data_IF_942281481297
#
_entry.id   IF_942281481297
#
_cell.length_a   1.000
_cell.length_b   1.000
_cell.length_c   1.000
_cell.angle_alpha   90.00
_cell.angle_beta   90.00
_cell.angle_gamma   90.00
#
_symmetry.space_group_name_H-M   'P 1'
#
loop_
_entity.id
_entity.type
_entity.pdbx_description
1 polymer ?
#
# COMPACT_ATOMS: atom_id res chain seq x y z
N UNK A 1 -8.55 -5.51 21.54
CA UNK A 1 -8.00 -5.60 19.97
C UNK A 1 -6.84 -6.54 20.03
N UNK A 2 -6.39 -7.53 19.06
CA UNK A 2 -5.49 -8.27 19.79
C UNK A 2 -3.95 -7.62 18.94
N UNK A 3 -3.07 -7.25 19.67
CA UNK A 3 -1.72 -6.77 19.66
C UNK A 3 -1.46 -7.63 19.10
N UNK A 4 -0.57 -8.08 17.31
CA UNK A 4 0.16 -8.64 16.42
C UNK A 4 1.94 -7.79 17.26
N UNK A 5 2.56 -8.63 17.33
CA UNK A 5 3.91 -8.41 17.80
C UNK A 5 4.40 -8.34 16.30
N UNK A 6 4.78 -7.82 15.64
CA UNK A 6 4.91 -7.18 13.98
C UNK A 6 6.45 -7.81 13.80
N UNK A 7 7.40 -7.33 15.07
CA UNK A 7 8.73 -7.34 15.25
C UNK A 7 9.38 -8.67 15.21
N UNK A 8 8.27 -9.59 15.72
CA UNK A 8 8.61 -11.13 16.55
C UNK A 8 8.01 -12.02 15.20
N UNK A 9 7.55 -11.25 13.74
CA UNK A 9 7.26 -12.36 12.88
C UNK A 9 8.67 -13.30 12.19
N UNK A 10 8.72 -14.27 12.50
CA UNK A 10 9.87 -15.36 12.07
C UNK A 10 9.38 -15.88 10.32
N UNK A 11 8.21 -15.57 10.20
CA UNK A 11 7.82 -15.98 8.85
C UNK A 11 6.59 -15.12 7.99
N UNK A 12 6.84 -15.89 6.34
CA UNK A 12 5.12 -15.25 5.80
C UNK A 12 4.57 -16.29 5.50
N UNK A 13 2.95 -15.82 5.62
CA UNK A 13 2.17 -16.82 5.68
C UNK A 13 1.35 -16.69 4.95
N UNK A 14 -0.11 -16.96 4.73
CA UNK A 14 -1.08 -16.33 4.56
C UNK A 14 -1.42 -14.91 4.38
N UNK A 15 -2.83 -14.53 4.26
CA UNK A 15 -3.17 -13.75 4.47
C UNK A 15 -3.67 -13.31 6.18
N UNK A 16 -3.25 -12.60 7.19
CA UNK A 16 -3.64 -12.31 8.57
C UNK A 16 -5.09 -12.48 8.68
N UNK A 17 -6.06 -13.74 9.72
CA UNK A 17 -7.08 -13.62 10.54
C UNK A 17 -7.66 -12.12 10.00
N UNK A 18 -7.28 -11.00 10.19
CA UNK A 18 -8.04 -9.52 10.56
C UNK A 18 -8.33 -9.59 9.14
N UNK A 19 -7.75 -9.34 7.83
CA UNK A 19 -7.97 -9.23 6.78
C UNK A 19 -9.18 -10.27 6.00
N UNK A 20 -8.98 -11.32 6.74
CA UNK A 20 -9.92 -12.18 6.14
C UNK A 20 -11.12 -12.35 6.57
N UNK A 21 -11.40 -11.33 8.08
CA UNK A 21 -12.24 -11.53 8.83
C UNK A 21 -13.46 -9.59 8.26
N UNK A 22 -12.13 -8.95 7.93
CA UNK A 22 -12.83 -7.68 6.86
C UNK A 22 -13.58 -8.22 5.57
N UNK A 23 -12.70 -8.82 5.03
CA UNK A 23 -12.63 -9.42 3.49
C UNK A 23 -14.04 -10.42 3.59
N UNK A 24 -14.45 -10.65 4.88
CA UNK A 24 -15.75 -11.66 5.22
C UNK A 24 -16.99 -10.63 4.90
N UNK A 25 -16.47 -9.43 6.25
CA UNK A 25 -17.93 -8.73 6.48
C UNK A 25 -18.19 -7.76 5.14
N UNK A 26 -16.95 -7.52 4.17
CA UNK A 26 -17.48 -6.88 2.81
C UNK A 26 -18.43 -7.98 2.23
N UNK A 27 -17.94 -9.01 1.80
CA UNK A 27 -18.89 -10.10 0.91
C UNK A 27 -20.33 -10.41 1.59
N UNK A 28 -20.13 -10.03 3.16
CA UNK A 28 -21.51 -10.54 3.16
C UNK A 28 -22.33 -9.04 3.04
N UNK A 29 -22.45 -7.42 3.73
CA UNK A 29 -22.78 -6.55 3.46
C UNK A 29 -22.95 -5.90 2.11
N UNK A 30 -21.78 -5.76 1.25
CA UNK A 30 -21.99 -5.37 0.09
C UNK A 30 -22.88 -5.90 -0.78
N UNK A 31 -23.59 -7.07 -0.99
CA UNK A 31 -24.56 -7.58 -1.73
C UNK A 31 -25.81 -7.30 -1.43
N UNK A 32 -25.79 -7.49 -0.04
CA UNK A 32 -27.44 -6.30 0.59
C UNK A 32 -27.57 -5.04 0.30
N UNK A 33 -26.58 -4.16 0.10
CA UNK A 33 -26.60 -2.98 -0.19
C UNK A 33 -26.93 -2.75 -1.22
N UNK A 34 -26.57 -3.36 -2.38
CA UNK A 34 -26.65 -3.10 -3.77
C UNK A 34 -27.89 -3.74 -4.44
N UNK A 35 -28.32 -5.00 -3.49
CA UNK A 35 -29.74 -5.05 -4.01
C UNK A 35 -30.78 -4.32 -3.72
N UNK A 36 -30.51 -3.44 -2.33
CA UNK A 36 -31.59 -2.49 -1.94
C UNK A 36 -31.34 -1.23 -3.05
N UNK A 37 -29.99 -0.71 -3.57
CA UNK A 37 -29.79 -0.05 -4.54
C UNK A 37 -30.32 -0.13 -6.19
N UNK A 38 -30.75 -1.12 -6.52
CA UNK A 38 -30.61 -2.04 -8.15
C UNK A 38 -31.36 -1.02 -8.77
N UNK A 39 -32.73 -0.18 -8.25
CA UNK A 39 -33.09 0.51 -9.37
C UNK A 39 -32.06 1.90 -9.41
N UNK A 40 -30.79 2.43 -8.82
CA UNK A 40 -30.58 3.44 -9.12
C UNK A 40 -28.76 3.13 -8.62
N UNK A 41 -27.95 2.14 -9.73
CA UNK A 41 -26.62 2.11 -9.87
C UNK A 41 -25.85 2.78 -9.39
N UNK A 42 -26.14 4.42 -9.78
CA UNK A 42 -25.34 5.47 -10.20
C UNK A 42 -25.17 5.67 -8.32
N UNK A 43 -26.07 5.53 -7.22
CA UNK A 43 -25.76 5.90 -5.96
C UNK A 43 -25.17 4.62 -5.30
N UNK A 44 -25.04 3.27 -5.73
CA UNK A 44 -24.25 2.30 -5.13
C UNK A 44 -22.56 2.51 -5.72
N UNK A 45 -22.70 2.93 -6.44
CA UNK A 45 -20.94 3.14 -7.36
C UNK A 45 -20.61 4.06 -6.29
N UNK A 46 -21.05 5.39 -5.74
CA UNK A 46 -20.31 6.23 -5.22
C UNK A 46 -20.77 5.51 -3.81
N UNK A 47 -21.40 5.15 -3.54
CA UNK A 47 -21.36 4.16 -1.79
C UNK A 47 -19.86 3.72 -2.17
N UNK A 48 -19.35 3.03 -3.38
CA UNK A 48 -18.47 1.86 -2.88
C UNK A 48 -16.96 3.39 -3.14
N UNK A 49 -17.21 4.37 -3.94
CA UNK A 49 -16.07 5.44 -4.10
C UNK A 49 -15.89 5.99 -2.47
N UNK A 50 -16.69 6.45 -1.92
CA UNK A 50 -16.99 6.84 -0.64
C UNK A 50 -16.45 6.15 0.18
N UNK A 51 -16.63 4.69 0.73
CA UNK A 51 -16.23 3.85 1.07
C UNK A 51 -14.24 3.65 1.29
N UNK A 52 -14.15 3.44 -0.58
CA UNK A 52 -12.50 3.25 -0.02
C UNK A 52 -12.13 4.25 0.14
N UNK A 53 -12.61 5.84 -0.45
CA UNK A 53 -12.00 7.12 0.14
C UNK A 53 -12.08 7.32 1.85
N UNK A 54 -12.75 6.68 2.33
CA UNK A 54 -12.65 6.55 3.96
C UNK A 54 -11.61 5.63 4.36
N UNK A 55 -11.71 4.41 3.99
CA UNK A 55 -11.09 3.35 4.34
C UNK A 55 -9.52 3.48 4.28
N UNK A 56 -9.17 3.71 3.01
CA UNK A 56 -7.76 3.46 2.78
C UNK A 56 -7.05 4.76 3.36
N UNK A 57 -7.61 6.08 3.66
CA UNK A 57 -6.21 6.80 4.42
C UNK A 57 -6.76 5.88 6.13
N UNK A 58 -7.28 5.75 6.30
CA UNK A 58 -7.50 4.94 7.80
C UNK A 58 -6.95 3.51 7.99
N UNK A 59 -6.64 2.88 7.00
CA UNK A 59 -5.96 1.49 6.53
C UNK A 59 -4.47 2.22 6.84
N UNK A 60 -4.08 3.16 6.01
CA UNK A 60 -2.92 4.16 6.12
C UNK A 60 -2.15 4.21 7.43
N UNK A 61 -2.87 4.97 8.28
CA UNK A 61 -3.01 5.52 9.68
C UNK A 61 -3.08 4.49 10.66
N UNK A 62 -3.29 3.15 10.39
CA UNK A 62 -3.02 2.12 11.30
C UNK A 62 -1.73 1.68 10.84
N UNK A 63 -1.50 1.69 9.49
CA UNK A 63 0.41 0.85 9.11
C UNK A 63 1.38 1.89 9.72
N UNK A 64 1.25 2.98 9.80
CA UNK A 64 2.11 3.67 10.28
C UNK A 64 2.33 3.85 12.11
N UNK A 65 0.96 3.42 12.77
CA UNK A 65 1.07 2.45 14.24
C UNK A 65 1.82 1.36 13.95
N UNK A 66 1.70 0.41 13.59
CA UNK A 66 2.16 -1.08 13.22
C UNK A 66 4.04 -0.49 13.44
N UNK A 67 4.65 -0.37 14.58
CA UNK A 67 5.99 -0.19 14.89
C UNK A 67 6.76 -0.67 16.51
N UNK A 68 7.24 -1.07 16.37
CA UNK A 68 9.07 -1.35 15.25
C UNK A 68 8.36 -2.08 14.46
N UNK A 69 8.66 -2.68 12.95
CA UNK A 69 8.47 -3.89 12.33
C UNK A 69 9.90 -4.55 11.98
N UNK A 70 10.03 -5.90 12.07
CA UNK A 70 10.91 -6.63 11.14
C UNK A 70 10.66 -6.68 9.55
N UNK A 71 11.75 -7.22 9.11
CA UNK A 71 11.60 -7.46 7.79
C UNK A 71 10.58 -7.90 7.44
N UNK A 72 10.22 -9.32 7.96
CA UNK A 72 9.41 -10.78 7.98
C UNK A 72 8.04 -9.85 8.23
N UNK A 73 8.12 -9.16 9.36
CA UNK A 73 6.88 -8.49 9.42
C UNK A 73 5.98 -7.36 8.72
N UNK A 74 6.81 -6.70 8.00
CA UNK A 74 6.89 -5.57 6.90
C UNK A 74 6.07 -6.38 5.51
N UNK A 75 6.94 -7.76 5.22
CA UNK A 75 6.88 -8.23 4.21
C UNK A 75 5.23 -8.68 4.42
N UNK A 76 4.81 -9.08 5.61
CA UNK A 76 3.70 -9.92 5.71
C UNK A 76 2.19 -9.27 5.86
N UNK A 77 3.40 -7.81 6.78
CA UNK A 77 1.73 -6.48 6.44
C UNK A 77 1.31 -6.05 4.64
N UNK A 78 2.84 -5.98 4.14
CA UNK A 78 2.71 -6.16 2.18
C UNK A 78 1.76 -7.20 1.72
N UNK A 79 1.31 -8.77 1.82
CA UNK A 79 0.68 -9.40 1.48
C UNK A 79 -0.83 -8.67 2.10
N UNK A 80 -0.58 -8.42 3.35
CA UNK A 80 -2.02 -8.06 3.80
C UNK A 80 -2.71 -7.19 3.11
N UNK A 81 -2.20 -5.97 3.30
CA UNK A 81 -2.34 -4.85 2.27
C UNK A 81 -2.87 -5.08 1.14
N UNK A 82 -1.84 -5.91 0.02
CA UNK A 82 -1.98 -6.58 -1.16
C UNK A 82 -3.62 -7.08 -1.18
N UNK A 83 -3.95 -8.33 -0.35
CA UNK A 83 -4.96 -8.89 -0.01
C UNK A 83 -6.64 -8.07 -0.03
N UNK A 84 -6.10 -7.32 1.17
CA UNK A 84 -7.26 -6.07 0.59
C UNK A 84 -7.54 -5.21 -0.20
N UNK A 85 -6.09 -4.83 -0.85
CA UNK A 85 -6.28 -4.10 -2.26
C UNK A 85 -6.91 -4.98 -3.51
N UNK A 86 -7.50 -6.39 -4.05
CA UNK A 86 -7.43 -6.95 -4.68
C UNK A 86 -9.39 -6.84 -4.12
N UNK A 87 -9.57 -7.38 -2.50
CA UNK A 87 -10.60 -7.27 -2.24
C UNK A 87 -11.52 -5.57 -2.64
N UNK A 88 -11.05 -4.92 -2.36
CA UNK A 88 -11.53 -3.49 -2.89
C UNK A 88 -11.73 -3.43 -4.12
N UNK A 89 -10.81 -3.64 -5.37
CA UNK A 89 -10.84 -3.73 -6.62
C UNK A 89 -12.12 -4.74 -7.07
N UNK A 90 -12.56 -5.43 -6.41
CA UNK A 90 -14.07 -6.33 -6.71
C UNK A 90 -15.04 -6.18 -6.09
N UNK A 91 -15.05 -5.28 -5.15
CA UNK A 91 -16.43 -4.48 -3.99
C UNK A 91 -16.95 -4.19 -5.30
N UNK A 92 -16.95 -3.59 -6.01
CA UNK A 92 -18.33 -2.66 -6.91
C UNK A 92 -18.67 -4.17 -7.99
N UNK A 93 -18.35 -5.12 -7.86
CA UNK A 93 -18.78 -6.63 -8.77
C UNK A 93 -18.74 -7.60 -7.35
N UNK A 94 -18.82 -7.62 -6.29
CA UNK A 94 -19.37 -8.71 -5.24
C UNK A 94 -20.43 -8.58 -5.32
N UNK A 95 -20.89 -10.14 -5.62
CA UNK A 95 -22.33 -10.48 -5.52
C UNK A 95 -23.59 -9.65 -6.82
N UNK A 96 -22.93 -9.28 -7.76
CA UNK A 96 -23.29 -9.58 -9.66
C UNK A 96 -23.23 -10.86 -9.67
N UNK A 97 -24.90 -10.84 -10.46
CA UNK A 97 -25.14 -11.96 -10.97
C UNK A 97 -24.49 -11.94 -12.50
N UNK A 98 -24.09 -10.42 -12.84
CA UNK A 98 -23.52 -10.34 -13.96
C UNK A 98 -22.03 -9.95 -13.50
N UNK A 99 -21.34 -10.49 -14.52
CA UNK A 99 -19.56 -9.88 -14.32
C UNK A 99 -19.49 -8.58 -14.71
N UNK A 100 -18.96 -8.04 -14.60
CA UNK A 100 -19.10 -6.08 -14.74
C UNK A 100 -17.67 -5.55 -14.62
N UNK A 101 -16.91 -5.11 -15.03
CA UNK A 101 -15.47 -4.34 -14.40
C UNK A 101 -16.13 -3.17 -14.17
N UNK A 102 -15.29 -3.29 -12.94
CA UNK A 102 -15.68 -1.92 -11.78
C UNK A 102 -15.79 -0.44 -12.53
N UNK A 103 -16.17 0.59 -12.40
CA UNK A 103 -15.94 2.17 -12.91
C UNK A 103 -14.52 2.32 -12.51
N UNK A 104 -13.87 3.29 -14.16
CA UNK A 104 -12.58 3.64 -13.67
C UNK A 104 -12.39 4.46 -12.62
N UNK A 105 -12.90 5.37 -12.62
CA UNK A 105 -12.75 6.72 -11.47
C UNK A 105 -12.77 5.68 -10.58
N UNK A 106 -13.75 4.71 -9.64
CA UNK A 106 -13.16 3.90 -8.39
C UNK A 106 -12.18 2.83 -8.25
N UNK A 107 -11.37 2.32 -9.82
CA UNK A 107 -10.10 1.56 -9.96
C UNK A 107 -9.09 2.59 -9.70
N UNK A 108 -9.35 3.67 -10.19
CA UNK A 108 -8.30 4.69 -9.92
C UNK A 108 -7.94 5.64 -8.51
N UNK A 109 -8.81 5.16 -7.58
CA UNK A 109 -8.54 5.92 -6.41
C UNK A 109 -8.40 4.70 -5.53
N UNK A 110 -9.22 3.26 -5.89
CA UNK A 110 -8.48 2.30 -5.25
C UNK A 110 -6.97 1.74 -5.49
N UNK A 111 -6.53 2.01 -6.64
CA UNK A 111 -4.99 1.84 -6.62
C UNK A 111 -4.07 2.57 -6.49
N UNK A 112 -4.30 3.66 -6.69
CA UNK A 112 -4.07 5.16 -6.19
C UNK A 112 -3.66 5.37 -4.67
N UNK A 113 -4.62 4.71 -3.78
CA UNK A 113 -4.13 4.76 -2.39
C UNK A 113 -3.93 3.69 -1.87
N UNK A 114 -4.14 2.46 -2.14
CA UNK A 114 -3.28 0.99 -2.27
C UNK A 114 -1.78 1.58 -2.05
N UNK A 115 -1.18 1.40 -3.65
CA UNK A 115 -0.15 1.03 -4.03
C UNK A 115 0.52 2.45 -2.96
N UNK A 116 0.04 3.76 -2.29
CA UNK A 116 0.76 4.43 -1.49
C UNK A 116 0.78 3.70 -0.07
N UNK A 117 -0.10 2.98 0.47
CA UNK A 117 0.42 2.03 1.51
C UNK A 117 1.52 0.86 0.77
N UNK A 118 1.22 -0.18 -0.23
CA UNK A 118 2.12 -0.51 -0.69
C UNK A 118 3.27 -0.45 -0.64
N UNK A 119 3.48 1.13 -1.37
CA UNK A 119 5.00 1.47 -1.26
C UNK A 119 6.20 2.01 0.38
N UNK A 120 4.27 2.55 1.59
CA UNK A 120 5.14 2.61 2.30
C UNK A 120 6.05 1.53 3.40
N UNK A 121 5.58 0.02 3.00
CA UNK A 121 6.02 -1.07 3.63
C UNK A 121 7.18 -1.35 2.92
N UNK A 122 7.21 -1.09 1.26
CA UNK A 122 8.36 -1.39 0.03
C UNK A 122 9.38 -0.20 1.09
N UNK A 123 9.40 0.47 1.40
CA UNK A 123 10.89 1.40 2.11
C UNK A 123 11.22 0.90 3.37
N UNK A 124 10.07 0.70 4.16
CA UNK A 124 10.24 0.22 5.62
C UNK A 124 11.23 -1.46 5.37
N UNK A 125 11.22 -2.16 4.24
CA UNK A 125 11.99 -2.86 4.65
C UNK A 125 13.39 -2.85 3.63
N UNK A 126 13.64 -1.89 2.96
CA UNK A 126 14.76 -0.99 1.98
C UNK A 126 15.50 -0.65 3.01
N UNK A 127 17.23 -0.64 2.48
CA UNK A 127 18.42 -0.54 3.04
C UNK A 127 18.46 1.29 4.22
N UNK A 128 19.23 1.05 4.97
CA UNK A 128 19.56 2.96 5.17
C UNK A 128 20.31 3.27 4.78
N UNK A 129 21.84 2.22 4.47
CA UNK A 129 22.62 2.59 3.92
C UNK A 129 23.15 2.22 2.80
N UNK A 130 23.45 3.36 1.53
CA UNK A 130 23.95 4.10 2.36
C UNK A 130 22.98 5.54 2.69
N UNK A 131 22.80 6.89 3.11
CA UNK A 131 21.25 7.13 3.61
C UNK A 131 20.87 8.58 2.53
N UNK A 132 21.95 8.71 1.37
CA UNK A 132 21.59 9.66 0.51
C UNK A 132 20.85 8.56 -0.60
N UNK A 133 21.27 7.66 -0.47
CA UNK A 133 20.42 5.92 -1.83
C UNK A 133 18.69 5.86 -1.61
N UNK A 134 19.18 5.84 0.05
CA UNK A 134 17.61 5.74 0.63
C UNK A 134 16.67 6.65 0.75
N UNK A 135 17.45 7.92 0.80
CA UNK A 135 16.45 9.63 0.77
C UNK A 135 16.13 9.32 -0.90
N UNK A 136 16.95 9.21 -1.80
CA UNK A 136 16.26 9.44 -2.83
C UNK A 136 15.43 8.11 -3.37
N UNK A 137 15.31 7.03 -3.47
CA UNK A 137 14.41 5.76 -3.17
C UNK A 137 13.38 6.13 -2.52
N UNK A 138 13.06 6.73 -1.86
CA UNK A 138 11.97 6.93 -1.11
C UNK A 138 11.08 8.14 -1.25
N UNK A 139 11.88 9.23 -2.07
CA UNK A 139 11.25 10.27 -2.98
C UNK A 139 10.71 9.67 -4.41
N UNK A 140 11.42 9.16 -5.18
CA UNK A 140 10.84 8.09 -5.66
C UNK A 140 9.94 7.21 -5.69
N UNK A 141 9.68 6.33 -4.91
CA UNK A 141 8.58 5.63 -4.60
C UNK A 141 7.60 5.98 -3.90
N UNK A 142 7.52 7.15 -3.12
CA UNK A 142 6.79 8.29 -2.62
C UNK A 142 6.87 9.67 -2.87
N UNK A 143 6.78 10.07 -4.15
CA UNK A 143 6.67 11.75 -4.59
C UNK A 143 6.25 12.72 -3.53
N UNK A 144 5.19 12.54 -3.09
CA UNK A 144 4.53 13.10 -2.41
C UNK A 144 4.92 13.01 -0.69
N UNK A 145 5.46 12.48 -0.46
CA UNK A 145 5.64 12.34 0.95
C UNK A 145 6.33 13.52 1.54
N UNK A 146 5.91 13.68 3.05
CA UNK A 146 6.41 15.37 3.71
C UNK A 146 6.94 14.25 4.89
N UNK A 147 8.07 15.53 5.32
CA UNK A 147 8.57 15.08 6.41
C UNK A 147 8.08 14.19 7.29
N UNK A 148 7.00 15.22 7.90
CA UNK A 148 5.87 14.08 8.97
C UNK A 148 5.81 12.40 8.43
N UNK A 149 5.32 12.54 7.22
CA UNK A 149 5.06 10.87 7.23
C UNK A 149 6.27 10.15 6.90
N UNK A 150 7.07 10.56 6.09
CA UNK A 150 9.07 10.32 6.38
C UNK A 150 9.36 9.79 7.79
N UNK A 151 9.27 10.46 8.99
CA UNK A 151 9.42 10.58 10.21
C UNK A 151 9.01 9.06 10.60
N UNK A 152 7.40 9.14 10.17
CA UNK A 152 6.59 7.90 10.90
C UNK A 152 7.12 6.30 10.04
N UNK A 153 7.46 6.78 9.02
CA UNK A 153 8.25 5.56 7.88
C UNK A 153 9.78 5.20 8.84
N UNK A 154 10.38 5.85 9.39
CA UNK A 154 11.64 5.67 10.41
C UNK A 154 11.51 5.17 11.17
N UNK A 155 10.29 5.39 12.00
CA UNK A 155 9.89 5.06 13.44
C UNK A 155 9.35 3.09 13.01
N UNK A 156 8.77 3.59 11.94
CA UNK A 156 8.18 1.45 11.26
C UNK A 156 9.48 0.96 11.12
N UNK A 157 10.59 1.23 11.03
CA UNK A 157 11.85 0.14 10.75
C UNK A 157 12.67 0.25 12.11
N UNK A 158 11.76 0.97 12.94
CA UNK A 158 12.45 1.34 14.67
C UNK A 158 13.79 1.91 14.71
N UNK A 159 14.13 2.86 13.80
CA UNK A 159 15.39 3.45 14.11
C UNK A 159 15.40 4.46 15.05
N UNK A 160 16.52 4.56 16.04
CA UNK A 160 16.75 5.42 17.34
C UNK A 160 16.78 6.98 16.71
N UNK A 161 16.81 8.26 17.00
CA UNK A 161 16.37 9.30 17.11
C UNK A 161 17.96 9.69 16.12
N UNK A 162 18.73 9.02 16.48
CA UNK A 162 20.51 9.51 16.52
C UNK A 162 20.73 9.42 14.51
N UNK A 163 19.67 7.87 14.54
CA UNK A 163 20.13 7.40 13.60
C UNK A 163 18.98 7.94 12.02
N UNK A 164 18.08 8.63 12.72
CA UNK A 164 17.07 9.63 12.30
C UNK A 164 17.59 10.76 11.57
N UNK A 165 17.90 11.59 12.60
CA UNK A 165 18.39 12.26 12.20
C UNK A 165 19.63 12.82 11.15
N UNK A 166 20.19 11.91 10.42
CA UNK A 166 20.91 12.50 9.28
C UNK A 166 19.87 12.48 7.78
N UNK A 167 19.18 11.17 7.82
CA UNK A 167 18.16 10.89 7.20
C UNK A 167 16.94 12.19 7.05
N UNK A 168 16.70 12.69 8.15
CA UNK A 168 15.37 13.49 7.84
C UNK A 168 16.17 15.02 7.38
N UNK A 169 17.73 14.97 8.36
CA UNK A 169 17.86 16.16 6.91
C UNK A 169 18.15 16.41 5.78
N UNK A 170 18.90 15.43 4.90
CA UNK A 170 18.85 15.09 3.68
C UNK A 170 17.97 15.04 3.29
N UNK A 171 16.54 14.71 3.67
CA UNK A 171 15.31 14.35 2.73
C UNK A 171 14.61 16.21 3.00
N UNK A 172 14.86 17.16 3.57
CA UNK A 172 14.51 18.64 3.57
C UNK A 172 15.48 18.83 2.23
N UNK A 173 16.74 18.74 2.85
CA UNK A 173 17.45 19.61 1.53
C UNK A 173 17.13 19.20 0.57
N UNK A 174 16.80 18.27 -0.39
CA UNK A 174 16.35 17.84 -1.62
C UNK A 174 14.68 18.20 -1.63
N UNK A 175 14.05 18.37 -0.57
CA UNK A 175 12.90 18.71 -0.88
C UNK A 175 12.62 20.08 -1.56
N UNK A 176 13.69 21.01 -1.13
CA UNK A 176 14.03 22.38 -1.67
C UNK A 176 13.73 22.47 -3.03
N UNK A 177 14.61 21.92 -3.85
CA UNK A 177 15.19 21.88 -5.05
C UNK A 177 13.94 21.51 -5.96
N UNK A 178 12.92 21.27 -5.77
CA UNK A 178 11.89 20.97 -6.52
C UNK A 178 11.00 21.78 -6.84
N UNK A 179 11.10 22.96 -6.26
CA UNK A 179 10.66 24.18 -6.43
C UNK A 179 11.24 24.72 -7.82
N UNK A 180 12.19 24.84 -9.18
CA UNK A 180 12.56 25.87 -9.96
C UNK A 180 13.73 25.00 -10.79
N UNK A 181 13.35 24.14 -11.58
CA UNK A 181 14.68 23.30 -12.32
C UNK A 181 13.79 22.58 -13.33
N UNK A 182 14.87 22.51 -14.64
CA UNK A 182 14.18 21.86 -15.52
C UNK A 182 14.41 20.67 -15.81
N UNK A 183 13.94 19.49 -16.81
CA UNK A 183 14.34 18.17 -16.63
C UNK A 183 15.63 18.57 -18.02
N UNK A 184 17.06 17.96 -16.84
CA UNK A 184 17.85 17.34 -17.72
C UNK A 184 17.91 15.82 -17.39
N UNK A 185 18.27 14.99 -18.51
CA UNK A 185 17.84 13.52 -18.64
C UNK A 185 19.04 12.58 -17.77
N UNK A 186 18.59 11.75 -17.53
CA UNK A 186 19.78 10.40 -16.79
C UNK A 186 18.92 9.25 -17.03
N UNK A 187 19.19 8.27 -17.71
CA UNK A 187 19.35 7.08 -18.06
C UNK A 187 17.86 6.02 -17.72
N UNK A 188 17.17 5.89 -18.76
CA UNK A 188 15.73 4.46 -18.77
C UNK A 188 16.64 3.63 -18.50
N UNK A 189 16.40 3.05 -17.22
CA UNK A 189 16.44 1.74 -16.83
C UNK A 189 15.21 0.69 -17.35
N UNK A 190 15.61 0.41 -18.32
CA UNK A 190 14.46 -0.48 -19.60
C UNK A 190 13.19 -1.34 -18.70
N UNK A 191 12.02 -1.12 -19.02
CA UNK A 191 11.01 -1.97 -18.07
C UNK A 191 10.99 -3.97 -18.79
N UNK A 192 11.80 -3.93 -19.63
CA UNK A 192 11.99 -5.70 -19.53
C UNK A 192 12.58 -6.40 -18.18
N UNK A 193 13.07 -5.57 -17.67
CA UNK A 193 13.74 -5.98 -16.00
C UNK A 193 12.82 -6.52 -15.29
N UNK A 194 11.97 -5.33 -14.82
CA UNK A 194 10.91 -5.56 -14.30
C UNK A 194 9.82 -6.49 -14.35
N UNK A 195 9.46 -6.33 -15.67
CA UNK A 195 8.40 -7.80 -16.39
C UNK A 195 8.91 -8.74 -16.02
N UNK A 196 10.21 -9.42 -15.97
CA UNK A 196 11.18 -10.81 -15.29
C UNK A 196 10.60 -11.05 -13.89
N UNK A 197 10.68 -10.50 -12.94
CA UNK A 197 10.77 -10.30 -11.93
C UNK A 197 9.01 -10.48 -11.54
N UNK A 198 8.38 -9.69 -12.18
CA UNK A 198 6.47 -10.57 -11.86
C UNK A 198 6.77 -11.01 -12.42
N UNK A 199 7.05 -12.27 -13.68
CA UNK A 199 6.94 -13.54 -14.20
C UNK A 199 7.21 -14.57 -13.16
N UNK A 200 8.58 -13.94 -12.65
CA UNK A 200 8.89 -15.00 -11.39
C UNK A 200 7.65 -15.02 -10.19
N UNK A 201 6.61 -14.05 -9.59
CA UNK A 201 6.61 -14.47 -8.56
C UNK A 201 5.01 -14.93 -8.95
N UNK A 202 4.52 -14.88 -10.54
CA UNK A 202 3.24 -15.24 -11.11
C UNK A 202 3.57 -17.19 -10.71
N UNK A 203 5.15 -17.36 -11.48
CA UNK A 203 5.22 -18.75 -11.31
C UNK A 203 5.31 -19.60 -10.13
N UNK A 204 5.81 -18.42 -9.34
CA UNK A 204 6.15 -19.12 -7.30
C UNK A 204 4.69 -19.31 -7.20
N UNK A 205 3.24 -18.55 -7.09
CA UNK A 205 1.87 -18.77 -7.19
C UNK A 205 1.60 -19.57 -7.58
N UNK A 206 1.42 -19.78 -8.85
CA UNK A 206 1.01 -21.26 -9.50
C UNK A 206 1.65 -22.30 -8.86
N UNK A 207 2.65 -22.50 -8.56
CA UNK A 207 3.05 -23.76 -8.32
C UNK A 207 2.99 -24.41 -6.41
N UNK A 208 2.14 -23.45 -6.32
CA UNK A 208 1.15 -23.90 -4.55
C UNK A 208 0.19 -23.56 -4.49
N UNK A 209 -0.62 -23.98 -5.62
CA UNK A 209 -1.76 -24.31 -5.62
C UNK A 209 -2.03 -25.63 -6.65
#
# INVERSE_FOLDING_TARGET
MIKIPWAAIEGVGDQSPYVSTIVAHLRQTIPAIRDRLSSCRKYFTQLCVKFASSFIPKLVQQLYRCKPLSAVGAEQLLLDVHMLKTALLDLPSTGCQVTRKAPATYTKVVVKGMAKAEMILKVVMSTTEPPEAFVEQCRRLLPDLQVQEFQKILDMKGLKKHEQTPLVELFRIGGNDIGTGEAQGFVRDSPEMEAGKIKRLEKLIKKRM
#
